data_IF_930591328840
#
_entry.id   IF_930591328840
#
_cell.length_a   1.000
_cell.length_b   1.000
_cell.length_c   1.000
_cell.angle_alpha   90.00
_cell.angle_beta   90.00
_cell.angle_gamma   90.00
#
_symmetry.space_group_name_H-M   'P 1'
#
loop_
_entity.id
_entity.type
_entity.pdbx_description
1 polymer ?
#
# COMPACT_ATOMS: atom_id res chain seq x y z
N UNK A 1 -8.14 10.49 -6.15
CA UNK A 1 -9.18 10.09 -5.32
C UNK A 1 -9.97 8.73 -5.97
N UNK A 2 -9.78 7.59 -5.89
CA UNK A 2 -10.45 6.64 -6.34
C UNK A 2 -12.05 6.97 -6.01
N UNK A 3 -12.95 7.26 -6.42
CA UNK A 3 -14.47 7.77 -6.30
C UNK A 3 -14.76 6.02 -6.51
N UNK A 4 -15.03 5.21 -5.53
CA UNK A 4 -15.46 4.19 -4.80
C UNK A 4 -17.14 3.90 -4.80
N UNK A 5 -17.34 3.91 -6.35
CA UNK A 5 -18.81 3.55 -6.15
C UNK A 5 -19.25 2.94 -5.20
N UNK A 6 -20.62 3.05 -4.86
CA UNK A 6 -20.78 2.09 -3.54
C UNK A 6 -21.59 1.11 -4.01
N UNK A 7 -21.21 -0.25 -3.88
CA UNK A 7 -22.03 -1.42 -4.25
C UNK A 7 -23.43 -1.41 -3.84
N UNK A 8 -24.11 -1.21 -2.66
CA UNK A 8 -25.02 -0.87 -2.62
C UNK A 8 -26.26 0.08 -3.06
N UNK A 9 -25.64 0.76 -4.22
CA UNK A 9 -26.20 1.30 -4.98
C UNK A 9 -26.67 0.93 -6.29
N UNK A 10 -25.94 -0.63 -6.68
CA UNK A 10 -25.80 -0.96 -8.21
C UNK A 10 -27.41 -1.82 -8.44
N UNK A 11 -27.79 -1.41 -9.60
CA UNK A 11 -29.28 -1.70 -10.10
C UNK A 11 -28.96 -3.21 -9.87
N UNK A 12 -29.92 -3.79 -9.13
CA UNK A 12 -30.13 -5.85 -8.76
C UNK A 12 -30.58 -6.21 -10.38
N UNK A 13 -29.18 -6.84 -11.12
CA UNK A 13 -29.24 -7.03 -12.56
C UNK A 13 -29.87 -8.52 -12.54
N UNK A 14 -31.00 -9.25 -13.38
CA UNK A 14 -31.28 -10.75 -13.34
C UNK A 14 -30.17 -11.39 -13.47
N UNK A 15 -30.04 -12.59 -12.53
CA UNK A 15 -29.08 -13.70 -12.38
C UNK A 15 -28.34 -13.75 -13.50
N UNK A 16 -29.05 -13.72 -14.67
CA UNK A 16 -28.83 -14.42 -16.32
C UNK A 16 -28.01 -13.37 -16.78
N UNK A 17 -28.28 -12.28 -16.45
CA UNK A 17 -27.43 -10.88 -16.95
C UNK A 17 -25.79 -10.84 -16.56
N UNK A 18 -25.22 -11.02 -17.30
CA UNK A 18 -23.70 -10.37 -17.19
C UNK A 18 -23.73 -9.09 -16.41
N UNK A 19 -23.23 -8.97 -15.45
CA UNK A 19 -22.67 -7.42 -14.87
C UNK A 19 -21.87 -6.74 -15.41
N UNK A 20 -22.71 -5.18 -15.36
CA UNK A 20 -20.90 -4.72 -16.03
C UNK A 20 -19.60 -5.05 -15.84
N UNK A 21 -18.95 -5.04 -16.90
CA UNK A 21 -17.04 -6.01 -16.40
C UNK A 21 -16.78 -5.25 -15.48
N UNK A 22 -16.53 -5.59 -14.49
CA UNK A 22 -16.09 -4.93 -13.78
C UNK A 22 -14.50 -4.95 -13.29
N UNK A 23 -13.72 -4.46 -13.55
CA UNK A 23 -11.88 -4.49 -13.95
C UNK A 23 -11.85 -4.89 -11.95
N UNK A 24 -10.82 -5.84 -12.60
CA UNK A 24 -10.36 -6.81 -11.29
C UNK A 24 -9.64 -5.11 -10.12
N UNK A 25 -10.38 -5.02 -9.56
CA UNK A 25 -9.25 -4.26 -8.36
C UNK A 25 -7.83 -4.83 -8.12
N UNK A 26 -6.63 -3.66 -7.60
CA UNK A 26 -5.33 -3.80 -7.28
C UNK A 26 -5.55 -2.66 -6.05
N UNK A 27 -5.30 -3.88 -5.33
CA UNK A 27 -5.20 -3.29 -4.06
C UNK A 27 -3.95 -3.62 -3.25
N UNK A 28 -3.02 -2.27 -2.40
CA UNK A 28 -2.29 -2.21 -2.43
C UNK A 28 -2.28 -2.10 -0.59
N UNK A 29 -1.88 -3.09 0.16
CA UNK A 29 -1.95 -2.99 1.85
C UNK A 29 -0.36 -2.92 1.78
N UNK A 30 -0.18 -1.21 2.78
CA UNK A 30 1.37 -0.65 2.96
C UNK A 30 0.91 -0.14 4.43
N UNK A 31 0.33 -0.81 5.39
CA UNK A 31 0.12 -0.12 6.55
C UNK A 31 0.41 -1.39 7.88
N UNK A 32 0.65 -2.57 7.19
CA UNK A 32 1.12 -3.80 8.29
C UNK A 32 1.25 -3.90 9.46
N UNK A 33 -0.30 -3.59 9.86
CA UNK A 33 -1.21 -3.62 11.56
C UNK A 33 -2.10 -4.84 10.92
N UNK A 34 -1.87 -5.56 12.18
CA UNK A 34 -3.31 -6.45 12.09
C UNK A 34 -4.72 -6.03 12.43
N UNK A 35 -5.72 -7.12 11.20
CA UNK A 35 -6.78 -6.72 11.11
C UNK A 35 -6.89 -5.72 9.26
N UNK A 36 -5.95 -5.20 8.98
CA UNK A 36 -5.55 -4.60 7.86
C UNK A 36 -6.19 -5.57 6.73
N UNK A 37 -5.49 -6.47 6.50
CA UNK A 37 -5.69 -7.50 5.58
C UNK A 37 -7.77 -8.01 5.47
N UNK A 38 -7.90 -8.46 6.71
CA UNK A 38 -8.97 -8.56 6.69
C UNK A 38 -9.97 -7.86 6.51
N UNK A 39 -9.79 -6.70 6.89
CA UNK A 39 -10.74 -5.59 6.46
C UNK A 39 -10.64 -5.34 4.95
N UNK A 40 -9.60 -5.07 4.26
CA UNK A 40 -9.40 -5.63 3.14
C UNK A 40 -10.11 -6.28 2.26
N UNK A 41 -9.62 -7.57 2.90
CA UNK A 41 -10.83 -8.50 2.42
C UNK A 41 -11.96 -8.36 2.39
N UNK A 42 -12.70 -7.91 3.34
CA UNK A 42 -14.56 -8.02 3.61
C UNK A 42 -14.59 -6.76 2.70
N UNK A 43 -14.33 -5.79 2.04
CA UNK A 43 -14.27 -4.56 1.44
C UNK A 43 -14.43 -4.93 0.15
N UNK A 44 -13.12 -5.88 -0.59
CA UNK A 44 -12.76 -5.98 -1.43
C UNK A 44 -13.70 -6.58 -2.86
N UNK A 45 -13.94 -5.97 -4.12
CA UNK A 45 -14.96 -6.69 -5.07
C UNK A 45 -14.06 -8.23 -5.14
N UNK A 46 -15.14 -8.72 -5.55
CA UNK A 46 -14.83 -10.30 -5.69
C UNK A 46 -13.58 -10.37 -7.33
N UNK A 47 -13.00 -11.11 -7.44
CA UNK A 47 -11.89 -11.14 -8.17
C UNK A 47 -10.46 -10.10 -7.75
N UNK A 48 -10.71 -9.94 -6.65
CA UNK A 48 -9.74 -8.47 -6.53
C UNK A 48 -8.46 -8.92 -6.45
N UNK A 49 -6.93 -8.43 -6.90
CA UNK A 49 -6.03 -8.90 -6.33
C UNK A 49 -5.21 -8.27 -5.18
N UNK A 50 -4.63 -8.60 -3.97
CA UNK A 50 -4.26 -7.58 -2.80
C UNK A 50 -3.27 -7.92 -2.87
N UNK A 51 -2.10 -6.99 -2.91
CA UNK A 51 -0.61 -6.95 -2.65
C UNK A 51 -0.51 -6.47 -1.28
N UNK A 52 0.42 -7.82 -0.48
CA UNK A 52 0.56 -6.82 0.98
C UNK A 52 1.88 -6.75 1.07
N UNK A 53 2.40 -5.37 0.92
CA UNK A 53 3.41 -4.49 0.66
C UNK A 53 3.92 -4.09 2.55
N UNK A 54 3.05 -4.00 3.44
CA UNK A 54 3.16 -3.51 4.64
C UNK A 54 3.61 -4.92 5.50
N UNK A 55 4.84 -4.25 6.73
CA UNK A 55 5.30 -5.57 7.72
C UNK A 55 4.66 -5.49 8.65
N UNK A 56 3.67 -6.57 9.05
CA UNK A 56 2.93 -6.97 10.11
C UNK A 56 4.06 -7.96 10.62
N UNK A 57 4.53 -7.75 11.90
CA UNK A 57 5.10 -8.60 12.70
C UNK A 57 4.65 -9.18 14.07
N UNK A 58 3.13 -9.19 13.79
CA UNK A 58 2.18 -9.71 15.00
C UNK A 58 1.54 -10.68 14.12
N UNK A 59 1.07 -11.90 15.17
CA UNK A 59 0.00 -12.77 13.95
C UNK A 59 -1.27 -11.89 13.74
N UNK A 60 -1.61 -12.26 12.77
CA UNK A 60 -2.71 -11.28 12.08
C UNK A 60 -4.11 -12.99 11.93
N UNK A 61 -5.14 -12.44 11.91
CA UNK A 61 -6.31 -12.84 11.70
C UNK A 61 -7.34 -12.87 10.67
N UNK A 62 -7.39 -13.65 9.42
CA UNK A 62 -8.42 -13.87 8.58
C UNK A 62 -9.31 -14.85 8.52
N UNK A 63 -10.80 -14.14 7.84
CA UNK A 63 -11.39 -15.08 7.36
C UNK A 63 -11.55 -15.82 5.98
N UNK A 64 -10.77 -17.18 5.71
CA UNK A 64 -10.61 -17.91 4.82
C UNK A 64 -12.10 -17.94 4.00
N UNK A 65 -13.20 -18.13 4.14
CA UNK A 65 -14.42 -17.92 3.38
C UNK A 65 -14.53 -16.51 2.50
N UNK A 66 -13.83 -15.71 3.55
CA UNK A 66 -14.40 -14.72 3.03
C UNK A 66 -13.39 -14.66 1.33
N UNK A 67 -11.94 -14.89 1.17
CA UNK A 67 -10.91 -14.89 0.37
C UNK A 67 -11.94 -15.98 -0.89
N UNK A 68 -12.41 -17.14 -0.21
CA UNK A 68 -13.03 -17.83 -1.36
C UNK A 68 -14.37 -17.47 -1.95
N UNK A 69 -15.34 -16.95 -0.97
CA UNK A 69 -16.59 -16.53 -1.63
C UNK A 69 -16.07 -15.48 -2.62
N UNK A 70 -15.28 -14.93 -2.85
CA UNK A 70 -14.66 -13.38 -3.20
C UNK A 70 -13.53 -13.85 -4.26
N UNK A 71 -13.59 -15.03 -4.51
CA UNK A 71 -12.28 -15.85 -5.60
C UNK A 71 -10.93 -14.49 -5.37
N UNK A 72 -10.45 -13.99 -4.73
CA UNK A 72 -8.92 -12.87 -4.41
C UNK A 72 -8.05 -13.19 -4.38
N UNK A 73 -6.95 -12.72 -4.94
CA UNK A 73 -5.78 -13.56 -4.76
C UNK A 73 -5.02 -12.22 -4.01
N UNK A 74 -4.56 -13.11 -3.08
CA UNK A 74 -3.70 -12.33 -1.89
C UNK A 74 -1.98 -12.84 -1.98
N UNK A 75 -1.41 -12.05 -2.23
CA UNK A 75 0.29 -11.52 -2.99
C UNK A 75 1.46 -10.97 -2.01
N UNK A 76 1.65 -12.08 -0.68
CA UNK A 76 2.88 -11.03 0.00
C UNK A 76 4.28 -11.20 -0.76
N UNK A 77 5.07 -9.92 -0.54
CA UNK A 77 5.95 -8.92 -1.30
C UNK A 77 6.75 -8.88 -0.06
N UNK A 78 8.38 -8.59 -0.33
CA UNK A 78 9.29 -8.19 0.43
C UNK A 78 10.54 -7.84 -0.38
N UNK A 79 10.90 -6.63 0.09
CA UNK A 79 11.83 -5.62 -0.42
C UNK A 79 11.95 -5.63 -2.05
N UNK A 80 12.90 -5.34 -2.44
CA UNK A 80 13.30 -5.11 -4.06
C UNK A 80 14.57 -5.87 -4.39
N UNK A 81 14.56 -6.39 -5.26
CA UNK A 81 16.47 -6.88 -5.85
C UNK A 81 17.10 -5.52 -6.18
N UNK A 82 18.60 -5.54 -6.17
CA UNK A 82 19.68 -4.98 -6.51
C UNK A 82 18.99 -4.18 -8.33
N UNK A 83 18.71 -4.75 -8.95
CA UNK A 83 18.49 -4.42 -10.21
C UNK A 83 16.96 -3.44 -9.96
N UNK A 84 16.21 -3.66 -9.38
CA UNK A 84 14.74 -2.84 -8.96
C UNK A 84 15.35 -1.88 -8.49
N UNK A 85 16.36 -1.60 -7.77
CA UNK A 85 16.96 -0.59 -6.79
C UNK A 85 17.50 0.44 -8.15
N UNK A 86 18.28 -0.58 -8.22
CA UNK A 86 18.80 0.77 -9.56
C UNK A 86 18.36 1.46 -10.42
N UNK A 87 16.88 0.41 -11.19
CA UNK A 87 15.64 1.46 -11.92
C UNK A 87 15.34 2.11 -11.11
N UNK A 88 14.99 2.26 -9.77
CA UNK A 88 14.31 3.21 -9.37
C UNK A 88 15.41 4.27 -9.20
N UNK A 89 16.47 3.87 -8.70
CA UNK A 89 17.53 5.60 -9.06
C UNK A 89 17.79 5.89 -10.18
N UNK A 90 17.83 5.22 -11.68
CA UNK A 90 17.70 5.73 -12.91
C UNK A 90 16.72 7.06 -12.69
N UNK A 91 15.22 6.27 -13.02
CA UNK A 91 13.99 6.70 -12.71
C UNK A 91 13.94 8.02 -12.06
N UNK A 92 14.51 8.37 -11.01
CA UNK A 92 14.14 9.28 -10.35
C UNK A 92 15.32 10.13 -10.50
N UNK A 93 16.56 9.94 -11.40
CA UNK A 93 17.62 10.66 -11.93
C UNK A 93 17.04 11.10 -13.24
N UNK A 94 16.22 10.39 -13.89
CA UNK A 94 15.56 10.87 -14.88
C UNK A 94 14.20 11.92 -14.91
N UNK A 95 14.24 11.83 -13.90
CA UNK A 95 12.64 12.43 -14.21
C UNK A 95 11.31 11.93 -13.98
N UNK A 96 11.59 10.75 -14.07
CA UNK A 96 10.42 10.09 -14.77
C UNK A 96 9.87 9.53 -13.56
N UNK A 97 10.01 9.69 -11.85
CA UNK A 97 9.33 9.70 -10.91
C UNK A 97 9.78 10.58 -10.18
N UNK A 98 8.83 11.48 -9.74
CA UNK A 98 8.62 12.50 -8.70
C UNK A 98 8.86 12.02 -7.45
N UNK A 99 9.96 12.15 -6.63
CA UNK A 99 9.97 11.85 -4.96
C UNK A 99 10.00 13.20 -3.92
N UNK A 100 10.56 14.17 -4.57
CA UNK A 100 10.23 15.20 -3.74
C UNK A 100 9.18 15.26 -2.44
N UNK A 101 8.03 14.56 -3.28
CA UNK A 101 6.52 15.01 -1.97
C UNK A 101 6.54 14.28 -1.09
N UNK A 102 7.68 12.98 -1.27
CA UNK A 102 7.74 12.18 -0.07
C UNK A 102 8.91 12.21 1.06
N UNK A 103 9.86 13.37 0.26
CA UNK A 103 11.20 14.25 1.56
C UNK A 103 10.27 14.92 2.47
N UNK A 104 9.65 14.58 3.81
CA UNK A 104 9.39 15.88 4.77
C UNK A 104 10.50 16.17 5.47
N UNK A 105 11.45 15.85 5.37
CA UNK A 105 12.32 16.47 6.37
C UNK A 105 14.41 16.16 6.18
N UNK A 106 15.03 16.53 6.78
CA UNK A 106 16.08 16.65 6.28
C UNK A 106 17.50 16.98 7.36
N UNK A 107 18.04 15.88 8.04
CA UNK A 107 18.77 16.02 9.32
C UNK A 107 20.35 15.84 8.86
N UNK A 108 21.06 16.46 10.19
CA UNK A 108 22.31 16.14 10.15
C UNK A 108 22.61 14.70 11.02
N UNK A 109 23.99 14.09 11.23
CA UNK A 109 24.21 12.86 12.04
C UNK A 109 23.33 13.22 13.08
N UNK A 110 23.79 14.41 14.06
CA UNK A 110 23.61 14.86 14.94
C UNK A 110 21.76 14.55 15.46
N UNK A 111 20.96 14.74 14.07
CA UNK A 111 19.27 14.90 14.51
C UNK A 111 19.05 13.44 13.74
N UNK A 112 19.49 12.38 13.93
CA UNK A 112 19.35 10.99 13.77
C UNK A 112 18.04 10.50 14.76
N UNK A 113 18.66 10.46 15.79
CA UNK A 113 17.65 10.15 17.10
C UNK A 113 16.18 10.56 17.13
N UNK A 114 16.29 12.49 16.86
CA UNK A 114 14.96 12.67 17.09
C UNK A 114 14.35 12.42 15.45
N UNK A 115 14.93 12.41 14.34
CA UNK A 115 14.17 12.34 13.24
C UNK A 115 13.31 10.50 13.26
N UNK A 116 14.03 9.35 14.31
CA UNK A 116 13.58 8.30 14.44
C UNK A 116 11.58 8.70 15.19
N UNK A 117 12.23 9.63 16.01
CA UNK A 117 11.07 10.08 17.23
C UNK A 117 9.92 10.82 16.70
N UNK A 118 10.43 11.29 15.60
CA UNK A 118 9.22 12.21 14.89
C UNK A 118 8.75 11.55 13.74
N UNK A 119 9.35 10.51 13.01
CA UNK A 119 8.81 9.92 11.97
C UNK A 119 7.49 8.51 12.82
N UNK A 120 7.51 8.38 14.54
CA UNK A 120 6.86 8.00 14.79
C UNK A 120 5.28 8.32 14.86
N UNK A 121 4.95 9.67 14.26
CA UNK A 121 4.08 10.59 13.79
C UNK A 121 3.82 10.76 12.29
N UNK A 122 3.17 9.73 11.59
CA UNK A 122 2.71 9.67 9.72
C UNK A 122 2.03 10.59 9.70
N UNK A 123 1.30 11.44 10.31
CA UNK A 123 0.77 12.61 10.23
C UNK A 123 1.90 13.44 9.81
N UNK A 124 2.73 13.58 9.92
CA UNK A 124 3.68 14.61 10.31
C UNK A 124 4.69 14.68 9.32
N UNK A 125 5.36 13.39 9.38
CA UNK A 125 6.59 13.17 8.20
C UNK A 125 6.06 11.34 7.44
N UNK A 126 6.60 11.61 6.55
CA UNK A 126 6.56 10.52 5.68
C UNK A 126 8.31 9.96 4.94
N UNK A 127 8.75 10.57 4.82
CA UNK A 127 10.41 10.67 5.03
C UNK A 127 11.70 11.63 5.44
N UNK A 128 12.53 11.37 6.28
CA UNK A 128 13.36 12.15 6.37
C UNK A 128 14.52 11.69 6.05
N UNK A 129 15.45 12.53 5.17
CA UNK A 129 16.80 12.08 4.64
C UNK A 129 17.85 12.68 5.72
N UNK A 130 19.16 11.53 5.88
CA UNK A 130 20.17 12.18 6.71
C UNK A 130 21.23 12.75 5.65
N UNK A 131 21.44 13.47 6.33
CA UNK A 131 22.71 14.44 5.36
C UNK A 131 23.74 14.47 6.09
N UNK A 132 25.06 13.33 6.26
CA UNK A 132 26.22 13.24 7.10
C UNK A 132 27.10 14.33 7.11
N UNK A 133 26.82 15.47 6.01
CA UNK A 133 27.58 16.69 6.09
C UNK A 133 26.47 17.83 6.14
N UNK A 134 25.25 18.09 6.91
CA UNK A 134 25.06 18.86 7.06
C UNK A 134 24.82 19.04 8.29
N UNK A 135 25.41 20.22 8.70
CA UNK A 135 25.76 20.89 10.08
C UNK A 135 24.30 21.88 10.50
#
# INVERSE_FOLDING_TARGET
MAVYADPSKAPMLPPWMPGPAVRPAVIFECVGVPGVIESIMSSAPGGARIVVVGVCMERDHIEPLTGISKELNIQFVLGYSPEEFAATLSHLAEGQINGDPLITGKVGVEGVAKAFEDLASPETHAKILVEPWHS
#
